data_IF_777031139803
#
_entry.id   IF_777031139803
#
_cell.length_a   1.000
_cell.length_b   1.000
_cell.length_c   1.000
_cell.angle_alpha   90.00
_cell.angle_beta   90.00
_cell.angle_gamma   90.00
#
_symmetry.space_group_name_H-M   'P 1'
#
loop_
_entity.id
_entity.type
_entity.pdbx_description
1 polymer ?
#
# COMPACT_ATOMS: atom_id res chain seq x y z
N UNK A 1 -2.19 6.59 5.29
CA UNK A 1 -1.41 6.07 7.00
C UNK A 1 -0.29 5.13 6.14
N UNK A 2 0.96 5.78 6.11
CA UNK A 2 2.04 5.20 5.54
C UNK A 2 2.56 4.11 6.31
N UNK A 3 1.99 2.33 5.98
CA UNK A 3 2.96 1.78 6.82
C UNK A 3 4.57 1.44 6.14
N UNK A 4 5.72 1.30 7.38
CA UNK A 4 6.68 0.87 6.66
C UNK A 4 6.85 -0.64 7.07
N UNK A 5 7.03 -1.20 6.30
CA UNK A 5 7.00 -2.76 6.35
C UNK A 5 9.20 -3.04 6.54
N UNK A 6 9.30 -3.71 7.13
CA UNK A 6 10.67 -4.35 7.67
C UNK A 6 10.18 -5.95 7.11
N UNK A 7 11.28 -6.48 6.23
CA UNK A 7 11.57 -7.89 6.26
C UNK A 7 12.06 -8.59 6.85
N UNK A 8 11.61 -9.25 7.81
CA UNK A 8 12.78 -10.18 8.82
C UNK A 8 12.41 -9.55 10.55
N UNK A 9 11.58 -8.87 10.89
CA UNK A 9 10.89 -8.17 12.29
C UNK A 9 9.52 -7.91 11.98
N UNK A 10 8.69 -8.77 12.28
CA UNK A 10 7.41 -7.73 12.82
C UNK A 10 7.86 -7.06 14.48
N UNK A 11 7.87 -5.79 14.22
CA UNK A 11 8.02 -4.68 14.96
C UNK A 11 6.27 -3.93 15.34
N UNK A 12 6.00 -4.44 16.45
CA UNK A 12 5.07 -3.81 17.40
C UNK A 12 4.79 -2.37 17.15
N UNK A 13 2.98 -1.66 16.90
CA UNK A 13 2.84 -0.62 16.68
C UNK A 13 3.97 0.52 17.06
N UNK A 14 4.43 0.84 15.74
CA UNK A 14 5.25 2.22 16.05
C UNK A 14 4.45 3.56 17.11
N UNK A 15 3.10 3.20 16.52
CA UNK A 15 2.32 4.48 17.54
C UNK A 15 2.69 4.62 19.37
N UNK A 16 2.77 3.42 19.87
CA UNK A 16 3.56 3.47 20.91
C UNK A 16 4.64 4.21 21.16
N UNK A 17 5.74 3.54 20.21
CA UNK A 17 6.69 3.88 20.52
C UNK A 17 7.24 5.19 19.98
N UNK A 18 6.06 5.76 19.62
CA UNK A 18 5.95 7.47 18.90
C UNK A 18 5.37 8.36 19.90
N UNK A 19 4.56 7.99 20.28
CA UNK A 19 4.05 8.23 21.84
C UNK A 19 4.63 8.43 23.10
N UNK A 20 5.13 7.31 23.49
CA UNK A 20 6.71 7.31 24.64
C UNK A 20 7.54 8.08 24.12
N UNK A 21 8.07 8.29 22.76
CA UNK A 21 9.64 8.97 22.56
C UNK A 21 9.08 10.48 22.47
N UNK A 22 7.67 10.78 22.02
CA UNK A 22 7.15 12.41 21.81
C UNK A 22 7.25 12.88 23.14
N UNK A 23 6.75 12.10 24.52
CA UNK A 23 6.23 12.28 25.71
C UNK A 23 7.81 12.30 26.20
N UNK A 24 8.70 11.19 26.25
CA UNK A 24 9.92 11.39 26.91
C UNK A 24 10.48 12.72 26.25
N UNK A 25 10.40 13.26 24.86
CA UNK A 25 11.30 14.26 24.20
C UNK A 25 11.04 15.65 24.66
N UNK A 26 9.65 16.06 25.39
CA UNK A 26 8.38 16.76 25.60
C UNK A 26 9.05 17.05 26.99
N UNK A 27 9.77 16.03 28.01
CA UNK A 27 9.91 16.23 29.30
C UNK A 27 11.54 16.79 29.06
N UNK A 28 11.91 16.42 28.30
CA UNK A 28 13.84 16.35 27.83
C UNK A 28 14.37 17.33 27.62
N UNK A 29 13.25 18.07 26.51
CA UNK A 29 13.38 19.11 25.30
C UNK A 29 13.57 20.41 26.44
N UNK A 30 13.64 20.38 27.39
CA UNK A 30 13.72 21.25 29.01
C UNK A 30 14.71 21.38 29.60
N UNK A 31 15.65 20.44 29.78
CA UNK A 31 16.69 20.49 30.46
C UNK A 31 18.58 19.86 29.96
N UNK A 32 17.98 19.49 28.46
CA UNK A 32 19.46 18.81 28.00
C UNK A 32 20.15 20.57 27.45
N UNK A 33 21.08 20.70 27.45
CA UNK A 33 22.19 20.77 26.47
C UNK A 33 22.82 20.68 25.21
N UNK A 34 23.00 21.03 23.95
CA UNK A 34 23.58 20.45 22.89
C UNK A 34 24.94 19.65 22.58
N UNK A 35 25.64 19.74 23.94
CA UNK A 35 26.66 18.85 24.56
C UNK A 35 25.90 17.07 25.05
N UNK A 36 24.75 17.06 25.43
CA UNK A 36 24.11 16.18 26.02
C UNK A 36 23.78 15.14 24.56
N UNK A 37 23.11 15.97 24.12
CA UNK A 37 22.49 15.55 22.39
C UNK A 37 23.81 15.12 21.67
N UNK A 38 24.82 15.17 21.70
CA UNK A 38 25.92 14.60 20.70
C UNK A 38 26.90 14.02 21.94
N UNK A 39 26.74 13.56 22.89
CA UNK A 39 27.16 12.23 23.87
C UNK A 39 26.59 11.24 23.62
N UNK A 40 24.89 11.64 24.10
CA UNK A 40 23.76 10.13 23.43
C UNK A 40 24.14 9.91 22.01
N UNK A 41 24.36 10.94 21.07
CA UNK A 41 24.69 10.16 19.71
C UNK A 41 25.94 9.35 19.75
N UNK A 42 26.75 9.76 20.54
CA UNK A 42 28.14 9.21 20.18
C UNK A 42 27.79 7.24 21.09
N UNK A 43 26.66 7.40 21.99
CA UNK A 43 26.33 6.16 22.48
C UNK A 43 25.03 5.51 21.84
N UNK A 44 24.58 6.31 21.07
CA UNK A 44 23.55 5.43 19.98
C UNK A 44 24.71 4.21 18.82
N UNK A 45 24.98 3.22 19.23
CA UNK A 45 25.55 2.02 18.43
C UNK A 45 24.56 2.44 17.04
N UNK A 46 25.31 2.55 16.07
CA UNK A 46 24.98 2.56 14.80
C UNK A 46 24.12 1.34 14.51
N UNK A 47 23.04 1.36 14.69
CA UNK A 47 22.18 0.11 13.91
C UNK A 47 22.20 -0.26 12.47
N UNK A 48 23.12 -1.20 12.51
CA UNK A 48 23.48 -1.61 11.02
C UNK A 48 22.17 -3.23 10.43
N UNK A 49 21.86 -2.52 9.87
CA UNK A 49 20.73 -3.57 9.40
C UNK A 49 21.86 -4.30 7.86
N UNK A 50 21.51 -5.77 7.56
CA UNK A 50 22.12 -6.67 6.61
C UNK A 50 22.39 -5.83 5.42
N UNK A 51 23.31 -5.69 4.19
CA UNK A 51 23.35 -5.02 3.06
C UNK A 51 22.68 -4.85 1.96
N UNK A 52 21.49 -5.69 2.38
CA UNK A 52 20.79 -6.39 1.05
C UNK A 52 19.06 -6.16 1.81
N UNK A 53 18.92 -5.20 3.20
CA UNK A 53 18.01 -4.96 3.76
C UNK A 53 17.17 -3.72 3.24
N UNK A 54 15.90 -4.30 2.83
CA UNK A 54 15.35 -3.57 1.79
C UNK A 54 14.29 -2.48 2.34
N UNK A 55 14.66 -1.27 2.50
CA UNK A 55 13.72 -0.04 3.10
C UNK A 55 12.82 0.28 2.43
N UNK A 56 11.28 0.13 2.71
CA UNK A 56 10.47 0.48 1.93
C UNK A 56 9.17 0.81 2.75
N UNK A 57 8.36 1.60 1.71
CA UNK A 57 6.60 1.83 2.30
C UNK A 57 5.86 1.51 1.41
N UNK A 58 4.64 1.31 2.26
CA UNK A 58 3.82 0.71 1.09
C UNK A 58 2.25 1.37 1.13
N UNK A 59 1.29 0.69 0.04
CA UNK A 59 -0.35 1.99 0.08
C UNK A 59 -1.10 0.89 -0.10
N UNK A 60 -2.09 0.81 -0.39
CA UNK A 60 -3.17 0.65 -0.49
C UNK A 60 -4.34 1.74 -2.25
N UNK A 61 -4.11 1.23 -3.15
CA UNK A 61 -5.03 2.10 -3.96
C UNK A 61 -6.52 2.44 -3.40
N UNK A 62 -7.59 1.99 -3.27
CA UNK A 62 -8.38 2.28 -2.64
C UNK A 62 -8.07 3.75 -1.67
N UNK A 63 -7.14 3.29 -1.01
CA UNK A 63 -6.76 4.46 0.06
C UNK A 63 -5.86 5.83 0.14
N UNK A 64 -5.69 5.68 -1.20
CA UNK A 64 -4.38 7.37 -1.75
C UNK A 64 -4.94 7.24 -3.56
N UNK A 65 -5.18 6.50 -4.16
CA UNK A 65 -5.91 6.59 -5.68
C UNK A 65 -6.06 8.21 -6.02
N UNK A 66 -7.86 7.68 -5.43
CA UNK A 66 -8.85 8.60 -5.64
C UNK A 66 -9.85 8.05 -7.01
N UNK A 67 -10.49 8.46 -6.99
CA UNK A 67 -11.89 8.20 -8.39
C UNK A 67 -12.11 6.81 -8.19
N UNK A 68 -12.28 6.19 -7.73
CA UNK A 68 -12.62 4.62 -7.24
C UNK A 68 -13.69 4.45 -6.71
N UNK A 69 -14.76 3.99 -7.89
CA UNK A 69 -16.61 4.02 -7.03
C UNK A 69 -17.32 2.93 -7.56
N UNK A 70 -16.71 1.45 -8.15
CA UNK A 70 -17.17 0.77 -8.75
C UNK A 70 -17.10 -1.00 -7.58
N UNK A 71 -16.91 0.05 -6.44
CA UNK A 71 -16.30 -1.72 -5.73
C UNK A 71 -17.88 -1.82 -4.70
N UNK A 72 -17.58 -2.52 -3.26
CA UNK A 72 -17.91 -2.46 -2.10
C UNK A 72 -17.81 -2.28 -0.89
N UNK A 73 -16.16 -1.12 -0.72
CA UNK A 73 -16.27 -0.35 0.10
C UNK A 73 -17.16 1.34 -0.07
N UNK A 74 -17.03 1.72 -1.69
CA UNK A 74 -17.65 2.87 -2.05
C UNK A 74 -19.14 2.47 -1.78
N UNK A 75 -19.80 1.15 -1.98
CA UNK A 75 -21.31 1.25 -2.14
C UNK A 75 -21.32 1.12 -0.03
N UNK A 76 -20.37 1.06 0.68
CA UNK A 76 -20.54 1.04 1.92
C UNK A 76 -20.53 2.14 2.26
N UNK A 77 -19.46 2.72 1.83
CA UNK A 77 -19.09 4.40 2.32
C UNK A 77 -20.32 5.14 2.15
N UNK A 78 -21.27 5.24 1.16
CA UNK A 78 -22.40 6.34 1.05
C UNK A 78 -23.71 5.22 1.50
N UNK A 79 -24.09 4.48 1.72
CA UNK A 79 -24.78 3.92 2.72
C UNK A 79 -25.46 5.22 3.43
N UNK A 80 -26.62 4.95 3.54
CA UNK A 80 -26.95 6.42 4.50
C UNK A 80 -27.34 5.54 6.39
N UNK A 81 -27.14 4.44 6.39
CA UNK A 81 -26.37 4.10 7.95
C UNK A 81 -24.95 3.47 8.06
N UNK A 82 -24.13 4.01 6.89
CA UNK A 82 -22.97 3.97 7.33
C UNK A 82 -22.01 4.77 8.25
N UNK A 83 -21.65 4.14 9.28
CA UNK A 83 -20.21 4.59 10.05
C UNK A 83 -19.28 5.46 9.32
N UNK A 84 -18.99 5.28 8.11
CA UNK A 84 -18.19 6.14 7.41
C UNK A 84 -18.18 7.61 7.90
N UNK A 85 -17.03 8.09 8.69
CA UNK A 85 -16.98 9.80 8.78
C UNK A 85 -17.34 10.96 7.33
N UNK A 86 -15.99 10.15 6.70
CA UNK A 86 -15.75 10.76 5.14
C UNK A 86 -15.60 9.38 4.64
N UNK A 87 -15.79 9.47 2.60
CA UNK A 87 -15.69 8.79 1.90
C UNK A 87 -14.27 8.90 1.01
N UNK A 88 -13.58 7.79 0.56
CA UNK A 88 -12.58 8.12 0.45
C UNK A 88 -12.21 9.23 -0.67
N UNK A 89 -13.38 9.17 -1.97
CA UNK A 89 -13.47 10.12 -2.70
C UNK A 89 -12.18 10.37 -3.93
N UNK A 90 -11.70 11.68 -4.01
CA UNK A 90 -10.23 11.85 -4.32
C UNK A 90 -9.03 10.95 -3.57
N UNK A 91 -8.96 10.79 -2.42
CA UNK A 91 -8.05 10.70 -1.39
C UNK A 91 -6.76 11.35 -1.65
N UNK A 92 -5.39 10.85 -1.89
CA UNK A 92 -4.50 11.65 -2.22
C UNK A 92 -4.31 11.99 -3.50
N UNK A 93 -4.37 11.54 -4.72
CA UNK A 93 -4.95 11.25 -6.29
C UNK A 93 -3.68 10.86 -6.52
N UNK A 94 -2.79 9.85 -5.96
CA UNK A 94 -2.02 8.97 -6.20
C UNK A 94 -1.79 8.44 -7.86
N UNK A 95 -3.31 8.19 -8.22
CA UNK A 95 -3.46 7.27 -9.62
C UNK A 95 -2.98 8.88 -10.45
N UNK A 96 -3.24 9.67 -9.95
CA UNK A 96 -3.07 11.23 -11.12
C UNK A 96 -1.46 11.72 -10.97
N UNK A 97 -1.09 11.59 -9.53
CA UNK A 97 -0.03 12.36 -9.21
C UNK A 97 1.89 11.11 -9.17
N UNK A 98 1.66 10.02 -10.16
CA UNK A 98 2.09 9.18 -9.51
C UNK A 98 3.68 9.49 -9.99
N UNK A 99 3.75 10.35 -10.70
CA UNK A 99 5.27 10.71 -11.06
C UNK A 99 5.58 11.57 -9.71
N UNK A 100 4.81 12.27 -9.17
CA UNK A 100 5.38 13.19 -8.40
C UNK A 100 5.93 12.45 -6.99
N UNK A 101 4.86 11.26 -6.79
CA UNK A 101 4.98 10.11 -5.95
C UNK A 101 6.23 9.44 -5.91
N UNK A 102 6.13 8.93 -6.84
CA UNK A 102 7.84 8.51 -7.52
C UNK A 102 9.20 9.64 -7.28
N UNK A 103 8.87 10.32 -7.56
CA UNK A 103 9.58 11.72 -7.18
C UNK A 103 10.20 11.64 -5.19
N UNK A 104 9.58 11.54 -4.97
CA UNK A 104 9.16 11.74 -3.13
C UNK A 104 10.16 10.30 -3.08
N UNK A 105 9.87 9.39 -3.56
CA UNK A 105 10.20 8.00 -2.55
C UNK A 105 12.22 7.89 -2.86
N UNK A 106 12.14 8.48 -4.19
CA UNK A 106 13.54 8.66 -4.52
C UNK A 106 14.02 9.82 -3.72
N UNK A 107 13.64 10.86 -3.32
CA UNK A 107 14.39 11.51 -2.49
C UNK A 107 14.49 11.52 -1.24
N UNK A 108 13.34 10.41 -0.52
CA UNK A 108 13.61 10.00 0.51
C UNK A 108 14.24 8.63 0.90
N UNK A 109 15.28 7.98 -0.52
CA UNK A 109 15.99 6.89 -0.40
C UNK A 109 14.88 5.95 -0.24
N UNK A 110 13.81 5.66 -0.88
CA UNK A 110 13.15 4.27 -0.64
C UNK A 110 13.56 3.58 -1.39
N UNK A 111 13.56 2.08 -1.30
CA UNK A 111 14.61 1.02 -1.92
C UNK A 111 13.35 -0.21 -1.90
N UNK A 112 12.18 -0.44 -1.84
CA UNK A 112 10.92 -0.96 -1.90
C UNK A 112 9.22 -0.26 -2.13
N UNK A 113 8.72 -0.54 -2.56
CA UNK A 113 7.65 0.01 -2.46
C UNK A 113 6.53 -0.96 -2.81
N UNK A 114 5.57 -1.09 -2.14
CA UNK A 114 4.08 -2.24 -1.80
C UNK A 114 3.23 -1.16 -2.44
N UNK A 115 2.26 -1.49 -2.97
CA UNK A 115 1.21 -0.84 -3.37
C UNK A 115 0.17 -2.05 -4.12
N UNK A 116 -1.27 -1.72 -3.95
CA UNK A 116 -2.10 -3.11 -4.62
C UNK A 116 -2.56 -2.40 -5.86
N UNK A 117 -3.08 -3.17 -7.04
CA UNK A 117 -3.62 -3.47 -8.35
C UNK A 117 -5.06 -2.51 -8.02
N UNK A 118 -5.94 -1.44 -8.48
CA UNK A 118 -7.42 -1.81 -7.59
C UNK A 118 -7.77 -2.67 -9.04
N UNK A 119 -8.45 -3.89 -8.25
CA UNK A 119 -9.55 -4.58 -8.82
C UNK A 119 -10.54 -4.12 -9.51
N UNK A 120 -11.47 -3.46 -9.61
CA UNK A 120 -12.04 -2.56 -9.79
C UNK A 120 -11.90 -1.89 -10.90
N UNK A 121 -11.02 -1.18 -10.74
CA UNK A 121 -10.60 -0.25 -11.84
C UNK A 121 -10.04 -1.02 -13.09
N UNK A 122 -9.39 -2.43 -12.91
CA UNK A 122 -8.58 -2.92 -13.86
C UNK A 122 -9.82 -4.07 -14.52
N UNK A 123 -10.68 -4.48 -13.91
CA UNK A 123 -12.18 -4.98 -14.19
C UNK A 123 -13.12 -4.28 -13.85
N UNK A 124 -13.38 -3.54 -14.42
CA UNK A 124 -14.86 -2.49 -14.46
C UNK A 124 -15.89 -3.70 -14.28
N UNK A 125 -16.13 -4.44 -14.79
CA UNK A 125 -17.46 -5.36 -15.25
C UNK A 125 -16.76 -7.06 -15.79
N UNK A 126 -17.14 -7.91 -15.04
CA UNK A 126 -16.79 -9.05 -15.38
C UNK A 126 -16.35 -9.41 -16.53
N UNK A 127 -15.15 -10.15 -16.76
CA UNK A 127 -14.17 -10.47 -17.91
C UNK A 127 -13.81 -8.90 -19.19
N UNK A 128 -14.20 -7.87 -18.42
CA UNK A 128 -14.40 -6.55 -19.14
C UNK A 128 -12.92 -6.26 -18.47
N UNK A 129 -11.44 -5.89 -18.76
CA UNK A 129 -10.91 -5.37 -19.05
C UNK A 129 -10.31 -3.90 -19.44
N UNK A 130 -10.10 -3.31 -18.59
CA UNK A 130 -9.31 -1.75 -18.87
C UNK A 130 -7.97 -1.83 -19.29
N UNK A 131 -7.81 -1.89 -20.43
CA UNK A 131 -6.22 -2.29 -20.68
C UNK A 131 -5.61 -0.69 -20.37
N UNK A 132 -6.28 0.59 -20.08
CA UNK A 132 -5.29 1.91 -19.88
C UNK A 132 -5.47 1.87 -18.73
N UNK A 133 -6.37 1.46 -17.34
CA UNK A 133 -6.14 1.37 -15.81
C UNK A 133 -4.71 -0.02 -15.83
N UNK A 134 -4.57 -0.94 -16.70
CA UNK A 134 -3.56 -2.45 -16.51
C UNK A 134 -1.90 -1.64 -16.73
N UNK A 135 -2.26 -0.71 -18.25
CA UNK A 135 -1.04 -0.09 -18.95
C UNK A 135 -0.64 1.21 -17.64
N UNK A 136 -1.34 2.01 -17.07
CA UNK A 136 -0.66 2.83 -16.18
C UNK A 136 -0.20 2.13 -14.85
N UNK A 137 -0.66 0.79 -14.00
CA UNK A 137 0.11 -0.12 -13.24
C UNK A 137 1.47 -0.60 -13.70
N UNK A 138 1.41 -0.61 -15.20
CA UNK A 138 2.66 -1.27 -15.62
C UNK A 138 3.82 -0.68 -16.07
N UNK A 139 3.43 0.87 -16.26
CA UNK A 139 4.27 2.10 -16.13
C UNK A 139 4.68 2.33 -14.81
N UNK A 140 3.78 2.64 -13.66
CA UNK A 140 4.13 2.44 -12.63
C UNK A 140 5.37 1.43 -12.14
N UNK A 141 4.97 0.32 -12.03
CA UNK A 141 5.93 -0.74 -12.02
C UNK A 141 7.43 -0.60 -12.55
N UNK A 142 7.66 -0.30 -14.26
CA UNK A 142 8.50 0.14 -14.89
C UNK A 142 9.49 1.27 -14.06
N UNK A 143 8.33 2.50 -13.99
CA UNK A 143 9.36 3.83 -13.59
C UNK A 143 9.89 3.49 -11.90
N UNK A 144 9.10 2.58 -11.51
CA UNK A 144 9.83 1.72 -9.61
C UNK A 144 11.43 1.25 -10.06
N UNK A 145 11.27 0.10 -11.15
CA UNK A 145 12.47 -0.58 -11.81
C UNK A 145 13.30 0.52 -12.19
N UNK A 146 13.34 1.16 -12.78
CA UNK A 146 14.07 2.17 -13.90
C UNK A 146 14.26 3.31 -12.38
N UNK A 147 14.67 3.15 -11.76
CA UNK A 147 14.75 4.04 -10.08
C UNK A 147 15.24 3.18 -8.88
N UNK A 148 15.69 1.82 -9.36
CA UNK A 148 16.05 1.05 -8.00
C UNK A 148 15.05 1.00 -7.37
N UNK A 149 14.25 1.09 -7.06
CA UNK A 149 13.08 0.91 -6.62
C UNK A 149 12.31 0.04 -6.75
N UNK A 150 12.57 -1.52 -5.65
CA UNK A 150 11.49 -2.97 -5.72
C UNK A 150 10.31 -2.86 -5.69
N UNK A 151 9.19 -3.12 -6.81
CA UNK A 151 7.89 -3.11 -6.68
C UNK A 151 7.51 -4.17 -5.74
N UNK A 152 6.50 -4.03 -5.24
CA UNK A 152 5.73 -5.45 -4.02
C UNK A 152 4.52 -5.11 -4.68
N UNK A 153 3.48 -6.05 -5.40
CA UNK A 153 2.56 -5.96 -6.01
C UNK A 153 1.52 -6.55 -5.12
N UNK A 154 0.49 -6.18 -4.69
CA UNK A 154 -0.49 -7.02 -3.91
C UNK A 154 -1.78 -6.62 -5.31
N UNK A 155 -2.48 -8.14 -5.10
CA UNK A 155 -3.12 -8.22 -5.96
C UNK A 155 -4.31 -7.75 -5.79
N UNK A 156 -5.23 -8.00 -3.91
CA UNK A 156 -6.27 -7.75 -3.56
C UNK A 156 -5.88 -6.89 -2.30
N UNK A 157 -6.83 -5.73 -2.39
CA UNK A 157 -6.20 -4.93 -0.86
C UNK A 157 -7.85 -4.53 -0.47
N UNK A 158 -8.52 -5.24 0.38
CA UNK A 158 -9.28 -4.74 1.11
C UNK A 158 -10.60 -4.95 -0.27
N UNK A 159 -10.81 -3.72 -1.21
CA UNK A 159 -11.94 -3.52 -2.23
C UNK A 159 -12.40 -4.46 -3.15
N UNK A 160 -13.43 -4.77 -3.19
CA UNK A 160 -14.29 -6.44 -4.15
C UNK A 160 -14.87 -5.34 -5.45
N UNK A 161 -14.78 -5.72 -6.64
CA UNK A 161 -15.48 -4.62 -7.75
C UNK A 161 -16.84 -5.17 -7.50
N UNK A 162 -17.52 -3.89 -7.66
CA UNK A 162 -18.74 -4.31 -7.55
C UNK A 162 -19.59 -4.95 -8.52
N UNK A 163 -19.37 -5.83 -9.35
CA UNK A 163 -19.87 -6.51 -10.18
C UNK A 163 -19.82 -8.36 -9.43
N UNK A 164 -18.68 -8.40 -8.91
CA UNK A 164 -18.53 -9.52 -8.08
C UNK A 164 -19.05 -9.43 -6.77
N UNK A 165 -19.04 -8.00 -5.53
CA UNK A 165 -19.94 -7.95 -4.77
C UNK A 165 -21.14 -8.47 -5.23
N UNK A 166 -22.01 -7.86 -6.07
CA UNK A 166 -23.57 -8.11 -6.33
C UNK A 166 -23.68 -9.67 -6.40
N UNK A 167 -22.34 -10.84 -6.77
CA UNK A 167 -22.63 -11.92 -7.33
C UNK A 167 -22.41 -12.50 -5.60
N UNK A 168 -21.80 -11.89 -4.89
CA UNK A 168 -21.59 -12.89 -3.27
C UNK A 168 -20.44 -12.57 -2.84
N UNK A 169 -19.51 -11.90 -3.24
CA UNK A 169 -18.03 -11.62 -2.84
C UNK A 169 -17.29 -13.07 -2.77
N UNK A 170 -16.41 -13.05 -2.02
CA UNK A 170 -15.41 -14.13 -1.65
C UNK A 170 -16.49 -15.64 -1.42
N UNK A 171 -17.67 -15.31 -1.05
CA UNK A 171 -18.24 -16.06 -0.53
C UNK A 171 -19.20 -16.97 -1.71
N UNK A 172 -19.02 -16.39 -3.04
CA UNK A 172 -19.36 -16.80 -4.33
C UNK A 172 -18.56 -18.05 -4.69
N UNK A 173 -19.22 -19.10 -4.73
CA UNK A 173 -18.13 -20.87 -4.89
C UNK A 173 -16.88 -20.58 -6.48
N UNK A 174 -17.63 -19.65 -7.10
CA UNK A 174 -16.74 -19.43 -8.69
C UNK A 174 -15.46 -17.83 -7.96
N UNK A 175 -15.99 -17.84 -6.84
CA UNK A 175 -14.34 -16.00 -6.76
C UNK A 175 -12.65 -16.69 -6.88
N UNK A 176 -12.58 -17.67 -6.83
CA UNK A 176 -11.17 -18.75 -7.04
C UNK A 176 -11.08 -18.13 -8.41
N UNK A 177 -12.28 -18.63 -9.62
CA UNK A 177 -11.51 -18.91 -10.98
C UNK A 177 -11.75 -17.15 -11.21
N UNK A 178 -12.67 -16.02 -10.56
CA UNK A 178 -12.42 -14.81 -11.38
C UNK A 178 -10.91 -13.69 -10.98
N UNK A 179 -11.04 -14.42 -9.66
CA UNK A 179 -9.73 -13.74 -9.11
C UNK A 179 -8.32 -14.54 -9.85
N UNK A 180 -8.32 -15.42 -10.17
CA UNK A 180 -7.01 -15.99 -10.97
C UNK A 180 -7.29 -15.39 -12.63
N UNK A 181 -8.09 -15.50 -13.24
CA UNK A 181 -8.76 -14.37 -14.39
C UNK A 181 -8.23 -13.32 -14.34
N UNK A 182 -8.14 -12.44 -13.39
CA UNK A 182 -8.12 -11.38 -13.37
C UNK A 182 -6.10 -11.02 -13.00
N UNK A 183 -5.96 -11.87 -12.25
CA UNK A 183 -4.27 -12.18 -11.86
C UNK A 183 -3.48 -13.04 -13.01
N UNK A 184 -4.12 -13.72 -13.88
CA UNK A 184 -3.76 -14.14 -14.51
C UNK A 184 -3.34 -13.23 -16.20
N UNK A 185 -4.29 -12.15 -15.68
CA UNK A 185 -4.35 -11.07 -16.90
C UNK A 185 -3.24 -10.41 -16.78
N UNK A 186 -3.02 -9.65 -15.80
CA UNK A 186 -2.09 -8.94 -15.31
C UNK A 186 -0.48 -9.63 -15.18
N UNK A 187 -0.32 -10.47 -14.80
CA UNK A 187 0.82 -11.54 -14.77
C UNK A 187 1.44 -11.80 -16.45
N UNK A 188 0.47 -11.72 -17.42
CA UNK A 188 0.94 -11.65 -19.08
C UNK A 188 1.78 -9.90 -19.03
N UNK A 189 1.22 -9.16 -18.25
CA UNK A 189 1.43 -7.76 -19.28
C UNK A 189 2.87 -6.78 -17.75
N UNK A 190 2.12 -7.66 -16.82
CA UNK A 190 3.55 -6.78 -15.67
C UNK A 190 5.11 -7.41 -16.11
N UNK A 191 5.76 -6.40 -15.80
CA UNK A 191 7.60 -6.68 -15.62
C UNK A 191 8.05 -8.06 -14.95
N UNK A 192 8.19 -8.51 -15.96
CA UNK A 192 9.29 -10.21 -15.49
C UNK A 192 10.01 -9.98 -14.48
N UNK A 193 10.65 -9.04 -14.49
CA UNK A 193 11.17 -8.51 -13.10
C UNK A 193 10.81 -8.08 -11.92
N UNK A 194 9.57 -7.98 -11.54
CA UNK A 194 8.91 -8.25 -10.42
C UNK A 194 8.83 -9.49 -9.67
N UNK A 195 9.11 -9.61 -8.24
CA UNK A 195 9.35 -11.16 -8.12
C UNK A 195 8.92 -10.85 -6.60
N UNK A 196 8.32 -9.80 -6.27
CA UNK A 196 7.24 -9.78 -5.27
C UNK A 196 6.07 -9.85 -5.00
N UNK A 197 5.42 -10.38 -4.35
CA UNK A 197 3.61 -10.28 -5.13
C UNK A 197 2.77 -10.68 -3.63
N UNK A 198 2.13 -10.12 -3.36
CA UNK A 198 1.31 -10.86 -2.19
C UNK A 198 -0.06 -10.95 -2.85
N UNK A 199 -0.89 -12.09 -2.45
CA UNK A 199 -2.11 -12.03 -3.67
C UNK A 199 -3.19 -11.71 -2.47
N UNK A 200 -3.41 -11.75 -1.08
CA UNK A 200 -4.46 -10.71 -0.64
C UNK A 200 -3.87 -10.44 0.89
N UNK A 201 -4.11 -8.60 0.67
CA UNK A 201 -3.93 -8.06 2.16
C UNK A 201 -4.76 -8.49 3.28
N UNK A 202 -4.11 -9.06 4.48
CA UNK A 202 -4.78 -9.31 6.11
C UNK A 202 -5.72 -10.56 5.56
N UNK A 203 -6.00 -11.53 4.70
CA UNK A 203 -6.78 -12.53 4.06
C UNK A 203 -7.63 -12.54 5.72
N UNK A 204 -7.33 -12.63 6.88
CA UNK A 204 -7.92 -13.11 8.02
C UNK A 204 -9.05 -12.19 8.26
N UNK A 205 -9.15 -10.77 8.45
CA UNK A 205 -9.88 -9.74 8.18
C UNK A 205 -11.53 -10.27 7.01
N UNK A 206 -11.19 -10.90 5.64
CA UNK A 206 -12.63 -11.55 5.39
C UNK A 206 -12.86 -12.46 5.78
N UNK A 207 -12.38 -13.56 6.62
CA UNK A 207 -12.91 -15.04 7.31
C UNK A 207 -13.38 -14.77 8.25
N UNK A 208 -13.76 -13.15 9.34
CA UNK A 208 -14.26 -12.86 10.76
C UNK A 208 -15.76 -12.22 10.55
#
# INVERSE_FOLDING_TARGET
MVQIFMYGLTIFHMDAIIGVISNIFLDFYYNFSILELRILSIYMNELKFPDKFLFGTAVASYQVEGGIYNNDWTIWENKSNSVCVEPCNEACKHYEMLDQDIDLLIKLGIKAFRFSIEWSRVEPNEGSFDNDAINHYVEKAKKLISNDITPIITFHHFTTPEWLFNKGSWLNPKSDIYFNNYVDKLMQLLPKEIVYFNTINEPGIFAF
#
